data_IF_268797870484
#
_entry.id   IF_268797870484
#
_cell.length_a   1.000
_cell.length_b   1.000
_cell.length_c   1.000
_cell.angle_alpha   90.00
_cell.angle_beta   90.00
_cell.angle_gamma   90.00
#
_symmetry.space_group_name_H-M   'P 1'
#
loop_
_entity.id
_entity.type
_entity.pdbx_description
1 polymer ?
#
# COMPACT_ATOMS: atom_id res chain seq x y z
N UNK A 1 32.52 22.88 -51.24
CA UNK A 1 31.86 21.56 -50.74
C UNK A 1 31.70 20.44 -49.62
N UNK A 2 32.97 21.03 -48.74
CA UNK A 2 33.03 20.12 -47.41
C UNK A 2 32.33 20.72 -46.93
N UNK A 3 31.93 22.13 -46.59
CA UNK A 3 31.38 22.46 -44.94
C UNK A 3 29.93 22.17 -45.40
N UNK A 4 29.05 21.88 -46.16
CA UNK A 4 27.74 21.52 -46.37
C UNK A 4 27.54 19.69 -46.24
N UNK A 5 28.83 19.09 -46.15
CA UNK A 5 27.87 18.12 -45.81
C UNK A 5 28.92 17.90 -44.27
N UNK A 6 29.69 18.33 -44.03
CA UNK A 6 29.89 18.47 -42.51
C UNK A 6 28.45 18.76 -41.58
N UNK A 7 27.76 19.67 -41.82
CA UNK A 7 26.48 20.35 -41.18
C UNK A 7 25.51 19.33 -41.13
N UNK A 8 25.22 18.43 -42.68
CA UNK A 8 23.98 17.77 -42.59
C UNK A 8 24.81 16.44 -41.62
N UNK A 9 25.80 15.84 -41.81
CA UNK A 9 26.24 15.05 -40.59
C UNK A 9 25.99 15.15 -39.17
N UNK A 10 26.21 16.38 -38.83
CA UNK A 10 26.09 16.99 -37.29
C UNK A 10 24.50 17.42 -37.16
N UNK A 11 23.59 17.23 -38.01
CA UNK A 11 22.16 17.29 -38.20
C UNK A 11 21.65 16.49 -37.89
N UNK A 12 22.18 14.85 -38.72
CA UNK A 12 21.50 13.44 -38.21
C UNK A 12 22.03 12.79 -36.92
N UNK A 13 23.06 13.25 -36.33
CA UNK A 13 23.35 13.04 -35.23
C UNK A 13 22.57 13.59 -34.09
N UNK A 14 22.25 14.86 -34.29
CA UNK A 14 21.54 15.32 -33.40
C UNK A 14 20.01 15.01 -33.21
N UNK A 15 19.45 14.27 -34.15
CA UNK A 15 18.21 13.73 -34.52
C UNK A 15 18.09 12.32 -33.75
N UNK A 16 19.08 11.52 -33.33
CA UNK A 16 19.60 10.39 -33.27
C UNK A 16 19.71 10.40 -31.23
N UNK A 17 19.76 11.38 -30.49
CA UNK A 17 19.66 11.70 -29.30
C UNK A 17 18.26 12.06 -28.90
N UNK A 18 17.22 12.40 -29.95
CA UNK A 18 16.43 12.66 -29.35
C UNK A 18 15.83 10.99 -27.81
N UNK A 19 16.41 11.26 -27.15
CA UNK A 19 16.17 10.16 -26.24
C UNK A 19 14.40 9.87 -25.69
N UNK A 20 13.91 8.37 -25.69
CA UNK A 20 12.99 8.41 -25.63
C UNK A 20 12.42 8.94 -23.90
N UNK A 21 11.51 9.66 -23.70
CA UNK A 21 11.36 10.09 -22.29
C UNK A 21 10.67 9.22 -21.83
N UNK A 22 11.04 8.36 -20.89
CA UNK A 22 10.85 6.68 -20.70
C UNK A 22 9.03 8.06 -19.10
N UNK A 23 8.19 8.05 -19.19
CA UNK A 23 7.05 8.18 -18.68
C UNK A 23 6.97 7.02 -17.33
N UNK A 24 7.51 7.57 -16.27
CA UNK A 24 7.79 6.39 -14.78
C UNK A 24 6.09 6.25 -15.06
N UNK A 25 5.36 5.67 -15.10
CA UNK A 25 4.09 5.34 -14.03
C UNK A 25 4.24 5.15 -13.00
N UNK A 26 3.34 5.38 -12.25
CA UNK A 26 2.48 5.00 -10.85
C UNK A 26 2.07 3.09 -10.66
N UNK A 27 3.14 2.71 -10.35
CA UNK A 27 2.49 1.33 -10.10
C UNK A 27 1.34 1.04 -8.97
N UNK A 28 1.14 1.64 -8.17
CA UNK A 28 0.11 1.72 -7.21
C UNK A 28 -0.64 2.79 -7.28
N UNK A 29 -2.01 2.94 -6.44
CA UNK A 29 -2.63 3.64 -5.40
C UNK A 29 -2.46 3.46 -4.15
N UNK A 30 -2.36 4.55 -3.78
CA UNK A 30 -1.99 4.49 -1.73
C UNK A 30 -3.05 5.66 -1.57
N UNK A 31 -4.12 5.16 -0.24
CA UNK A 31 -4.28 5.91 0.62
C UNK A 31 -4.09 5.97 1.99
N UNK A 32 -3.75 7.45 2.30
CA UNK A 32 -3.29 7.25 3.55
C UNK A 32 -4.35 8.32 3.99
N UNK A 33 -5.02 7.85 5.40
CA UNK A 33 -5.72 7.87 6.60
C UNK A 33 -5.12 9.13 7.59
N UNK A 34 -5.99 10.16 8.12
CA UNK A 34 -5.73 11.20 8.88
C UNK A 34 -4.62 10.65 9.79
N UNK A 35 -4.22 10.06 10.36
CA UNK A 35 -3.86 9.13 11.42
C UNK A 35 -2.22 8.81 10.68
N UNK A 36 -2.21 8.75 8.90
CA UNK A 36 -1.02 8.73 8.33
C UNK A 36 -0.66 7.60 8.03
N UNK A 37 -1.14 6.27 8.05
CA UNK A 37 -0.99 4.84 7.41
C UNK A 37 -1.77 5.23 6.01
N UNK A 38 -0.60 4.54 5.41
CA UNK A 38 -1.00 4.00 3.98
C UNK A 38 -1.59 2.53 3.66
N UNK A 39 -2.17 2.53 2.92
CA UNK A 39 -2.92 1.38 2.43
C UNK A 39 -2.33 1.42 0.50
N UNK A 40 -2.12 0.21 0.28
CA UNK A 40 -1.27 0.74 -1.28
C UNK A 40 -2.09 -0.62 -2.36
N UNK A 41 -2.64 -0.38 -3.56
CA UNK A 41 -3.12 -1.34 -4.14
C UNK A 41 -2.23 -1.50 -5.24
N UNK A 42 -1.79 -2.49 -6.29
CA UNK A 42 -1.01 -2.03 -7.28
C UNK A 42 -2.19 -2.20 -8.49
N UNK A 43 -2.00 -1.29 -9.44
CA UNK A 43 -2.26 -0.73 -10.39
C UNK A 43 -2.46 -1.35 -11.33
N UNK A 44 -2.40 -2.58 -11.42
CA UNK A 44 -2.14 -3.89 -12.21
C UNK A 44 -3.61 -4.86 -11.86
N UNK A 45 -3.83 -4.67 -10.61
CA UNK A 45 -5.39 -5.02 -10.11
C UNK A 45 -6.24 -4.69 -10.75
N UNK A 46 -6.70 -3.21 -10.95
CA UNK A 46 -7.31 -2.25 -11.70
C UNK A 46 -8.03 -1.83 -10.62
N UNK A 47 -7.66 -1.29 -9.66
CA UNK A 47 -8.77 -1.00 -8.66
C UNK A 47 -9.20 -0.04 -8.74
N UNK A 48 -10.97 0.03 -8.26
CA UNK A 48 -11.94 1.27 -8.74
C UNK A 48 -12.22 1.65 -7.50
N UNK A 49 -11.83 2.96 -7.61
CA UNK A 49 -12.07 4.15 -6.51
C UNK A 49 -13.63 4.30 -6.52
N UNK A 50 -14.52 4.55 -5.37
CA UNK A 50 -15.71 5.46 -5.84
C UNK A 50 -15.92 5.82 -4.29
N UNK A 51 -16.67 7.49 -4.21
CA UNK A 51 -17.05 8.25 -3.06
C UNK A 51 -18.64 7.92 -3.22
N UNK A 52 -18.75 7.49 -1.98
CA UNK A 52 -20.02 7.34 -1.09
C UNK A 52 -20.27 9.08 -0.64
N UNK A 53 -21.52 9.20 0.11
CA UNK A 53 -22.05 10.22 0.84
C UNK A 53 -21.28 10.23 2.01
N UNK A 54 -20.38 9.54 2.42
CA UNK A 54 -19.58 9.53 3.49
C UNK A 54 -18.41 8.77 4.08
N UNK A 55 -17.58 8.25 2.44
CA UNK A 55 -16.55 7.38 2.23
C UNK A 55 -15.91 7.39 1.33
N UNK A 56 -14.63 7.01 1.24
CA UNK A 56 -14.15 6.93 -0.13
C UNK A 56 -14.19 5.18 -0.10
N UNK A 57 -14.32 4.01 -1.04
CA UNK A 57 -14.55 3.20 -0.96
C UNK A 57 -13.12 2.51 -2.08
N UNK A 58 -12.35 1.84 -1.99
CA UNK A 58 -11.04 1.26 -2.81
C UNK A 58 -11.46 -0.18 -3.02
N UNK A 59 -11.62 -0.77 -4.39
CA UNK A 59 -12.02 -2.16 -4.62
C UNK A 59 -10.29 -2.54 -5.57
N UNK A 60 -9.97 -3.60 -5.20
CA UNK A 60 -8.96 -4.45 -6.20
C UNK A 60 -9.47 -6.03 -6.11
N UNK A 61 -9.40 -6.53 -7.49
CA UNK A 61 -9.80 -8.19 -7.12
C UNK A 61 -11.00 -8.05 -6.02
N UNK A 62 -10.83 -9.22 -5.36
CA UNK A 62 -11.49 -9.36 -3.95
C UNK A 62 -11.45 -8.68 -2.93
N UNK A 63 -10.49 -7.84 -3.12
CA UNK A 63 -10.24 -6.91 -1.52
C UNK A 63 -11.29 -5.65 -1.76
N UNK A 64 -11.65 -5.26 -0.42
CA UNK A 64 -12.32 -3.90 -0.36
C UNK A 64 -11.98 -3.27 0.84
N UNK A 65 -11.84 -1.59 0.94
CA UNK A 65 -11.65 -1.00 1.90
C UNK A 65 -12.03 0.03 1.79
N UNK A 66 -12.84 0.56 3.11
CA UNK A 66 -13.94 1.81 3.10
C UNK A 66 -13.16 2.45 4.01
N UNK A 67 -12.76 3.95 4.01
CA UNK A 67 -12.11 4.64 4.32
C UNK A 67 -13.60 5.69 4.76
N UNK A 68 -14.03 6.74 5.92
CA UNK A 68 -15.00 7.37 6.18
C UNK A 68 -13.99 8.89 5.79
N UNK A 69 -15.06 9.84 4.77
CA UNK A 69 -14.47 11.03 4.37
C UNK A 69 -14.59 12.08 5.66
N UNK A 70 -14.84 11.86 6.34
CA UNK A 70 -14.84 12.84 7.63
C UNK A 70 -13.38 12.37 8.52
N UNK A 71 -12.69 11.30 8.13
CA UNK A 71 -11.14 10.88 8.49
C UNK A 71 -10.13 11.75 7.88
N UNK A 72 -10.17 13.22 7.12
CA UNK A 72 -9.00 13.51 5.93
C UNK A 72 -8.44 12.49 5.62
N UNK A 73 -8.46 12.11 4.30
CA UNK A 73 -7.55 10.73 3.73
C UNK A 73 -7.04 11.85 2.67
N UNK A 74 -5.83 11.03 2.65
CA UNK A 74 -5.02 11.70 1.15
C UNK A 74 -5.04 10.41 0.02
N UNK A 75 -5.39 10.42 -1.20
CA UNK A 75 -5.43 9.50 -2.52
C UNK A 75 -4.10 9.82 -3.47
N UNK A 76 -3.39 9.37 -3.41
CA UNK A 76 -2.23 9.26 -4.62
C UNK A 76 -2.07 8.36 -5.26
N UNK A 77 -1.64 8.40 -6.54
CA UNK A 77 -1.26 7.53 -7.47
C UNK A 77 0.86 7.49 -6.88
N UNK A 78 1.32 6.21 -6.58
CA UNK A 78 2.51 5.97 -5.70
C UNK A 78 3.48 5.10 -6.43
N UNK A 79 4.24 5.20 -6.86
CA UNK A 79 5.46 4.18 -6.73
C UNK A 79 6.08 3.22 -5.17
N UNK A 80 5.96 2.14 -5.21
CA UNK A 80 6.48 1.61 -4.10
C UNK A 80 7.63 1.89 -3.15
N UNK A 81 7.44 2.33 -1.89
CA UNK A 81 8.40 2.86 -1.21
C UNK A 81 9.71 1.80 -1.05
N UNK A 82 10.97 2.28 -1.72
CA UNK A 82 11.67 1.13 -1.83
C UNK A 82 11.95 0.88 0.22
N UNK A 83 11.58 -0.18 0.48
CA UNK A 83 11.76 -0.59 1.93
C UNK A 83 12.98 0.04 2.71
N UNK A 84 12.96 0.67 3.42
CA UNK A 84 13.67 1.33 4.79
C UNK A 84 13.16 2.48 5.37
N UNK A 85 12.03 1.61 6.05
CA UNK A 85 11.26 2.17 7.36
C UNK A 85 12.41 2.20 8.60
N UNK A 86 12.85 3.74 9.20
CA UNK A 86 13.76 4.15 9.96
C UNK A 86 13.21 2.46 11.13
N UNK A 87 14.07 1.51 11.68
CA UNK A 87 14.07 0.93 12.95
C UNK A 87 14.01 2.01 13.99
N UNK A 88 13.00 2.32 14.81
CA UNK A 88 12.79 2.78 16.01
C UNK A 88 11.86 4.27 16.74
N UNK A 89 11.07 3.94 15.32
CA UNK A 89 9.72 5.05 15.21
C UNK A 89 8.76 4.41 15.94
N UNK A 90 7.47 5.45 16.12
CA UNK A 90 6.46 4.71 16.88
C UNK A 90 5.51 4.32 15.32
N UNK A 91 4.58 3.52 15.58
CA UNK A 91 3.82 3.09 14.53
C UNK A 91 3.22 3.76 13.84
N UNK A 92 3.66 4.97 13.53
CA UNK A 92 3.13 6.15 12.20
C UNK A 92 3.33 5.73 10.96
N UNK A 93 4.06 4.55 10.79
CA UNK A 93 4.10 4.24 9.35
C UNK A 93 3.73 2.20 9.23
N UNK A 94 2.82 2.31 10.27
CA UNK A 94 2.59 1.10 9.77
C UNK A 94 2.02 0.51 8.99
N UNK A 95 2.08 -0.25 7.95
CA UNK A 95 1.54 -0.77 6.65
C UNK A 95 0.96 -2.35 7.01
N UNK A 96 -0.03 -2.62 6.35
CA UNK A 96 -1.06 -3.90 7.10
C UNK A 96 -1.33 -4.09 5.72
N UNK A 97 -1.35 -5.53 5.09
CA UNK A 97 -1.84 -6.44 3.48
C UNK A 97 -2.40 -7.62 4.00
N UNK A 98 -3.41 -7.92 3.31
CA UNK A 98 -3.68 -9.08 3.60
C UNK A 98 -3.72 -10.30 2.26
N UNK A 99 -3.82 -11.67 3.05
CA UNK A 99 -3.89 -12.56 1.80
C UNK A 99 -4.91 -13.17 2.26
N UNK A 100 -5.58 -14.94 1.82
CA UNK A 100 -6.39 -15.49 2.25
C UNK A 100 -6.36 -16.46 3.01
N UNK A 101 -4.66 -16.27 3.96
CA UNK A 101 -4.13 -17.35 4.91
C UNK A 101 -3.54 -16.35 5.75
N UNK A 102 -3.56 -14.96 5.88
CA UNK A 102 -3.04 -14.35 7.00
C UNK A 102 -3.02 -12.70 6.66
N UNK A 103 -2.68 -11.96 7.85
CA UNK A 103 -2.72 -10.44 7.86
C UNK A 103 -0.95 -10.15 8.41
N UNK A 104 -0.36 -9.86 7.29
CA UNK A 104 1.12 -9.21 7.22
C UNK A 104 0.90 -7.45 7.82
N UNK A 105 1.97 -7.62 8.71
CA UNK A 105 2.26 -6.14 9.25
C UNK A 105 3.53 -5.54 9.43
N UNK A 106 4.11 -4.35 8.37
CA UNK A 106 5.20 -3.69 8.69
C UNK A 106 5.56 -2.63 8.92
N UNK A 107 6.19 -2.26 9.39
CA UNK A 107 6.69 -0.77 9.97
C UNK A 107 6.02 -0.29 11.46
N UNK A 108 5.97 -1.94 11.94
CA UNK A 108 5.10 -1.75 13.64
C UNK A 108 6.56 -1.86 14.46
N UNK A 109 6.17 -1.14 15.78
CA UNK A 109 6.73 -1.26 17.16
C UNK A 109 7.11 -2.60 17.02
N UNK A 110 8.72 -2.65 17.55
CA UNK A 110 9.19 -4.52 17.99
C UNK A 110 8.45 -4.45 18.99
N UNK A 111 8.66 -5.79 19.28
CA UNK A 111 7.92 -6.58 20.48
C UNK A 111 6.96 -6.06 21.06
N UNK A 112 5.80 -5.39 19.89
CA UNK A 112 4.51 -5.28 20.07
C UNK A 112 3.68 -6.63 19.70
N UNK A 113 2.11 -6.25 20.08
CA UNK A 113 1.55 -7.85 19.28
C UNK A 113 0.39 -6.80 18.33
N UNK A 114 0.10 -7.83 16.90
CA UNK A 114 -0.99 -7.81 16.54
C UNK A 114 -2.20 -8.28 16.53
N UNK A 115 -3.46 -8.70 17.34
CA UNK A 115 -4.50 -10.00 17.39
C UNK A 115 -5.28 -9.86 16.22
N UNK A 116 -5.59 -10.55 15.67
CA UNK A 116 -6.89 -10.90 14.99
C UNK A 116 -8.13 -11.17 15.36
N UNK A 117 -9.33 -10.81 15.08
CA UNK A 117 -10.72 -11.09 16.16
C UNK A 117 -11.52 -11.50 15.36
N UNK A 118 -12.63 -12.16 15.19
CA UNK A 118 -13.76 -12.18 14.50
C UNK A 118 -14.43 -10.91 14.79
N UNK A 119 -15.54 -10.88 14.28
CA UNK A 119 -17.04 -9.62 14.69
C UNK A 119 -17.59 -10.20 16.36
N UNK A 120 -17.63 -11.02 16.55
CA UNK A 120 -18.00 -11.09 17.90
C UNK A 120 -17.43 -11.29 18.85
N UNK A 121 -15.65 -10.87 18.45
CA UNK A 121 -14.87 -10.73 19.46
C UNK A 121 -13.84 -11.83 19.84
N UNK A 122 -14.05 -12.75 19.02
CA UNK A 122 -13.12 -14.09 19.06
C UNK A 122 -11.85 -13.83 18.83
N UNK A 123 -10.89 -14.04 19.76
CA UNK A 123 -9.51 -14.20 19.13
C UNK A 123 -9.46 -15.55 17.76
N UNK A 124 -8.71 -14.78 17.02
CA UNK A 124 -8.21 -15.99 16.18
C UNK A 124 -6.97 -15.68 16.21
N UNK A 125 -5.85 -15.28 15.90
CA UNK A 125 -4.31 -15.16 16.20
C UNK A 125 -3.81 -13.84 17.15
N UNK A 126 -2.91 -14.28 17.69
CA UNK A 126 -2.18 -13.22 18.05
C UNK A 126 -0.61 -13.18 17.77
N UNK A 127 0.00 -12.79 17.19
CA UNK A 127 1.52 -12.61 16.98
C UNK A 127 2.36 -11.59 17.16
N UNK A 128 3.49 -11.86 17.79
CA UNK A 128 4.28 -10.61 18.56
C UNK A 128 5.24 -10.03 17.05
N UNK A 129 5.38 -8.45 16.76
CA UNK A 129 6.27 -8.36 16.23
C UNK A 129 7.57 -8.29 16.13
N UNK A 130 8.40 -8.87 15.02
CA UNK A 130 9.70 -9.11 15.19
C UNK A 130 10.63 -7.54 15.46
N UNK A 131 11.63 -7.94 15.88
CA UNK A 131 12.89 -6.71 15.90
C UNK A 131 12.94 -5.65 14.72
N UNK A 132 12.54 -6.78 13.55
CA UNK A 132 12.40 -5.79 11.91
C UNK A 132 11.04 -4.97 12.29
N UNK A 133 10.31 -5.27 13.21
CA UNK A 133 8.70 -4.40 12.92
C UNK A 133 7.70 -4.87 12.10
N UNK A 134 8.41 -6.47 11.63
CA UNK A 134 7.32 -6.66 10.92
C UNK A 134 6.43 -8.22 11.60
N UNK A 135 5.43 -8.81 11.09
CA UNK A 135 4.14 -9.61 11.89
C UNK A 135 3.63 -10.28 10.71
N UNK A 136 3.22 -11.39 11.05
CA UNK A 136 2.28 -12.52 10.09
C UNK A 136 1.47 -13.04 11.36
N UNK A 137 -0.15 -12.46 11.20
CA UNK A 137 -1.25 -13.17 11.90
C UNK A 137 -2.13 -14.01 11.25
N UNK A 138 -1.61 -15.20 11.36
CA UNK A 138 -2.42 -16.15 10.78
C UNK A 138 -3.84 -15.95 10.67
N UNK A 139 -5.09 -16.10 9.88
CA UNK A 139 -6.72 -16.36 9.74
C UNK A 139 -6.66 -17.88 10.28
N UNK A 140 -5.91 -18.89 10.34
CA UNK A 140 -6.28 -20.12 10.73
C UNK A 140 -7.27 -20.88 9.55
N UNK A 141 -6.84 -20.76 8.67
CA UNK A 141 -8.39 -21.34 7.31
C UNK A 141 -9.89 -20.43 7.32
N UNK A 142 -10.19 -19.23 8.49
CA UNK A 142 -11.55 -18.98 8.38
C UNK A 142 -11.72 -17.94 7.63
N UNK A 143 -12.53 -17.85 6.82
CA UNK A 143 -13.75 -16.45 5.89
C UNK A 143 -14.46 -15.77 6.90
N UNK A 144 -14.82 -14.93 6.25
CA UNK A 144 -15.83 -13.94 7.34
C UNK A 144 -14.77 -12.48 7.37
N UNK A 145 -15.83 -11.80 8.24
CA UNK A 145 -14.70 -10.51 8.32
C UNK A 145 -14.15 -10.60 9.76
N UNK A 146 -12.94 -10.24 9.54
CA UNK A 146 -11.95 -9.75 10.58
C UNK A 146 -11.97 -8.44 11.73
N UNK A 147 -11.13 -8.12 12.64
CA UNK A 147 -10.85 -6.92 13.31
C UNK A 147 -9.40 -7.02 13.24
N UNK A 148 -8.60 -6.59 12.93
CA UNK A 148 -7.23 -6.51 13.28
C UNK A 148 -7.17 -5.44 14.16
N UNK A 149 -6.27 -5.73 15.54
CA UNK A 149 -5.50 -4.41 16.55
C UNK A 149 -4.01 -4.56 16.67
N UNK A 150 -3.57 -3.31 16.44
CA UNK A 150 -1.89 -3.58 16.80
C UNK A 150 -1.86 -2.51 18.05
N UNK A 151 -0.98 -1.48 18.52
CA UNK A 151 -0.99 -0.96 19.37
C UNK A 151 -1.80 0.24 19.03
N UNK A 152 -1.51 0.97 17.68
CA UNK A 152 -2.15 2.34 17.73
C UNK A 152 -3.29 2.21 16.51
N UNK A 153 -3.76 1.08 16.29
CA UNK A 153 -4.65 0.71 14.91
C UNK A 153 -5.56 -0.46 15.30
N UNK A 154 -6.71 -0.40 15.02
CA UNK A 154 -7.89 -0.97 14.87
C UNK A 154 -8.71 -0.82 13.44
N UNK A 155 -8.69 -1.97 13.10
CA UNK A 155 -9.34 -1.90 11.34
C UNK A 155 -10.29 -2.91 11.02
N UNK A 156 -11.22 -3.47 10.43
CA UNK A 156 -12.12 -4.13 9.88
C UNK A 156 -11.44 -4.45 8.61
N UNK A 157 -11.88 -6.17 8.30
CA UNK A 157 -11.61 -6.49 6.59
C UNK A 157 -11.99 -8.05 6.78
N UNK A 158 -12.71 -8.79 5.75
CA UNK A 158 -13.13 -9.25 5.09
C UNK A 158 -12.15 -10.11 4.32
N UNK A 159 -12.17 -11.29 4.38
CA UNK A 159 -12.04 -12.66 3.47
C UNK A 159 -13.09 -13.33 3.20
N UNK A 160 -12.75 -13.57 1.60
CA UNK A 160 -13.78 -14.37 1.32
C UNK A 160 -13.18 -15.90 0.64
#
# INVERSE_FOLDING_TARGET
>A
MRFKNLFRTFAVTLLLSAGTVSAAAADYVKVTDKAGAATTFALSEKPTVTFTADKLVLKAGSQTVEYPLADMVTFEFADQPTGINTAGGEETHAIFSFSSSSVRGEGLKPGSRVEVYTVNGQLVSSARVSQSGSVEAPLNGQTGVFIVKSSNKTFKFINK
#
